data_IF_023117327061
#
_entry.id   IF_023117327061
#
_cell.length_a   1.000
_cell.length_b   1.000
_cell.length_c   1.000
_cell.angle_alpha   90.00
_cell.angle_beta   90.00
_cell.angle_gamma   90.00
#
_symmetry.space_group_name_H-M   'P 1'
#
loop_
_entity.id
_entity.type
_entity.pdbx_description
1 polymer ?
#
# COMPACT_ATOMS: atom_id res chain seq x y z
N UNK A 1 -12.81 -8.53 1.30
CA UNK A 1 -11.81 -8.13 0.73
C UNK A 1 -11.52 -6.99 0.74
N UNK A 2 -12.65 -5.88 1.58
CA UNK A 2 -12.37 -4.64 1.80
C UNK A 2 -11.08 -3.79 2.21
N UNK A 3 -10.80 -4.95 3.21
CA UNK A 3 -9.01 -4.74 3.77
C UNK A 3 -7.70 -4.72 2.89
N UNK A 4 -8.04 -5.98 1.62
CA UNK A 4 -6.89 -5.72 0.57
C UNK A 4 -7.46 -4.29 -0.24
N UNK A 5 -8.48 -3.76 -0.45
CA UNK A 5 -9.19 -2.82 -1.18
C UNK A 5 -8.62 -1.85 -0.26
N UNK A 6 -9.17 -1.27 0.64
CA UNK A 6 -8.76 -0.42 1.55
C UNK A 6 -6.67 0.13 1.60
N UNK A 7 -6.18 -1.16 1.47
CA UNK A 7 -5.10 -0.98 1.77
C UNK A 7 -4.21 -0.79 0.47
N UNK A 8 -4.66 -1.28 -0.68
CA UNK A 8 -4.49 -0.87 -2.12
C UNK A 8 -4.94 0.57 -2.14
N UNK A 9 -5.89 1.07 -1.84
CA UNK A 9 -6.34 2.44 -2.13
C UNK A 9 -5.17 3.43 -1.31
N UNK A 10 -5.24 3.10 0.03
CA UNK A 10 -3.92 3.68 0.91
C UNK A 10 -2.34 3.69 0.32
N UNK A 11 -2.36 2.39 -0.23
CA UNK A 11 -0.69 2.72 -0.84
C UNK A 11 -0.62 3.75 -1.99
N UNK A 12 -1.85 3.61 -3.00
CA UNK A 12 -1.97 4.48 -3.81
C UNK A 12 -2.00 5.90 -3.56
N UNK A 13 -2.93 6.03 -2.51
CA UNK A 13 -2.75 7.40 -2.31
C UNK A 13 -1.37 8.06 -1.92
N UNK A 14 -0.25 7.22 -0.68
CA UNK A 14 0.73 7.47 -0.30
C UNK A 14 1.99 7.74 -1.46
N UNK A 15 1.76 6.43 -2.36
CA UNK A 15 2.30 6.91 -3.58
C UNK A 15 2.56 8.20 -4.47
N UNK A 16 0.80 8.35 -4.68
CA UNK A 16 0.69 10.30 -5.57
C UNK A 16 0.99 11.31 -4.45
N UNK A 17 0.78 11.23 -3.35
CA UNK A 17 1.13 12.25 -2.45
C UNK A 17 2.82 12.11 -2.74
N UNK A 18 3.92 10.97 -2.49
CA UNK A 18 5.43 11.22 -2.34
C UNK A 18 5.65 11.56 -4.43
N UNK A 19 4.85 11.03 -5.09
CA UNK A 19 4.94 11.80 -6.15
C UNK A 19 4.99 13.04 -6.61
N UNK A 20 4.05 13.67 -5.81
CA UNK A 20 3.55 15.21 -5.77
C UNK A 20 4.18 16.12 -4.85
N UNK A 21 5.59 15.61 -4.14
CA UNK A 21 6.16 16.12 -3.27
C UNK A 21 7.29 16.91 -3.96
N UNK A 22 7.43 18.07 -3.82
CA UNK A 22 8.40 19.05 -4.78
C UNK A 22 9.68 18.56 -4.29
N UNK A 23 10.13 18.70 -2.84
CA UNK A 23 11.28 18.11 -1.97
C UNK A 23 11.26 16.91 -1.55
N UNK A 24 12.45 16.00 -1.12
CA UNK A 24 12.17 14.70 -0.61
C UNK A 24 11.76 14.52 0.91
N UNK A 25 11.13 13.62 1.16
CA UNK A 25 10.62 13.89 2.16
C UNK A 25 10.27 12.31 3.06
N UNK A 26 11.23 11.80 3.60
CA UNK A 26 11.80 10.36 4.53
C UNK A 26 10.58 10.14 5.59
N UNK A 27 9.67 11.16 5.61
CA UNK A 27 8.99 10.43 6.48
C UNK A 27 7.81 10.21 5.59
N UNK A 28 7.40 10.64 4.12
CA UNK A 28 6.72 10.53 2.96
C UNK A 28 6.99 9.22 2.56
N UNK A 29 8.70 9.10 2.15
CA UNK A 29 8.85 7.52 1.77
C UNK A 29 8.68 6.22 2.96
N UNK A 30 8.96 6.82 3.80
CA UNK A 30 8.48 5.47 4.97
C UNK A 30 6.93 5.21 5.13
N UNK A 31 6.15 6.50 4.93
CA UNK A 31 4.68 6.09 4.94
C UNK A 31 4.33 5.51 3.41
N UNK A 32 4.54 5.52 2.44
CA UNK A 32 4.57 4.65 1.24
C UNK A 32 4.89 3.47 1.33
N UNK A 33 6.33 3.02 1.57
CA UNK A 33 6.88 1.64 1.82
C UNK A 33 5.95 1.11 2.92
N UNK A 34 5.70 1.56 4.08
CA UNK A 34 4.69 0.67 4.91
C UNK A 34 3.47 0.62 4.21
N UNK A 35 2.77 1.03 3.77
CA UNK A 35 1.47 0.88 3.33
C UNK A 35 1.58 -0.52 1.77
N UNK A 36 3.25 -0.20 1.42
CA UNK A 36 3.10 -1.03 0.00
C UNK A 36 3.17 -2.42 1.09
N UNK A 37 3.96 -2.46 2.27
CA UNK A 37 4.55 -3.98 2.55
C UNK A 37 2.77 -4.31 3.21
N UNK A 38 2.44 -3.90 3.72
CA UNK A 38 1.27 -4.20 4.10
C UNK A 38 0.10 -4.85 2.93
N UNK A 39 -0.36 -4.21 2.24
CA UNK A 39 -1.15 -4.42 0.58
C UNK A 39 -0.68 -5.91 0.36
N UNK A 40 0.78 -6.18 0.13
CA UNK A 40 1.64 -6.98 -0.72
C UNK A 40 1.89 -8.08 0.21
N UNK A 41 1.86 -7.90 2.02
CA UNK A 41 1.63 -9.19 2.78
C UNK A 41 0.45 -9.23 2.70
N UNK A 42 -1.28 -9.28 2.91
CA UNK A 42 -2.09 -9.86 2.69
C UNK A 42 -2.81 -9.97 1.44
N UNK A 43 -2.24 -9.76 0.58
CA UNK A 43 -2.41 -10.04 -1.24
C UNK A 43 -1.71 -11.49 -1.46
N UNK A 44 -0.44 -11.47 -0.76
CA UNK A 44 0.27 -12.84 -0.68
C UNK A 44 -0.32 -14.01 0.29
N UNK A 45 -1.32 -13.71 1.85
CA UNK A 45 -1.89 -14.29 2.60
C UNK A 45 -3.04 -15.08 1.99
N UNK A 46 -3.69 -13.61 1.57
CA UNK A 46 -4.85 -14.04 0.55
C UNK A 46 -4.92 -15.27 -1.10
N UNK A 47 -3.77 -15.09 -1.24
CA UNK A 47 -3.39 -15.73 -2.22
C UNK A 47 -3.01 -17.72 -2.03
N UNK A 48 -2.34 -17.63 -1.12
CA UNK A 48 -1.89 -18.44 0.11
C UNK A 48 -2.97 -19.39 -0.02
N UNK A 49 -4.01 -18.93 1.05
CA UNK A 49 -5.42 -19.22 1.37
C UNK A 49 -6.48 -19.29 0.39
N UNK A 50 -6.13 -19.63 -0.87
CA UNK A 50 -6.96 -19.57 -1.96
C UNK A 50 -8.10 -18.66 -1.93
N UNK A 51 -8.36 -17.95 -1.09
CA UNK A 51 -9.20 -16.90 -1.03
C UNK A 51 -9.65 -15.95 -2.42
N UNK A 52 -10.93 -16.38 -2.62
CA UNK A 52 -11.26 -16.68 -4.33
C UNK A 52 -11.37 -14.52 -3.95
N UNK A 53 -11.53 -13.75 -4.93
CA UNK A 53 -11.90 -12.57 -5.29
C UNK A 53 -13.35 -12.65 -5.14
#
# INVERSE_FOLDING_TARGET
>A
MELIEVTQENWHKQKVLLRKSFEYDPNLEYEEKKAEARYFYLFKEARKRQLKK
#
